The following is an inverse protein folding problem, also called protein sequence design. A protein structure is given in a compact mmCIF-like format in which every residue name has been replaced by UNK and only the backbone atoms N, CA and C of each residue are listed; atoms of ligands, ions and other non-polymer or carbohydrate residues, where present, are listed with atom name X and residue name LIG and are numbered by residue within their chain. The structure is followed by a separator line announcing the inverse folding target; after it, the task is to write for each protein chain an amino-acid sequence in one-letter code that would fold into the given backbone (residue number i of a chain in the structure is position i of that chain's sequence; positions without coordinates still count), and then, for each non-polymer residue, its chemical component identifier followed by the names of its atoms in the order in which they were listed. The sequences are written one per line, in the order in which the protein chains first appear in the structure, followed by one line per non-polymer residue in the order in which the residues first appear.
data_IF_596550379312
#
_entry.id   IF_596550379312
#
_cell.length_a   1.000
_cell.length_b   1.000
_cell.length_c   1.000
_cell.angle_alpha   90.00
_cell.angle_beta   90.00
_cell.angle_gamma   90.00
#
_symmetry.space_group_name_H-M   'P 1'
#
loop_
_entity.id
_entity.type
_entity.pdbx_description
1 polymer ?
#
# COMPACT_ATOMS: atom_id res chain seq x y z
N UNK A 1 27.17 -20.35 15.28
CA UNK A 1 28.12 -19.66 17.16
C UNK A 1 27.14 -21.42 18.08
N UNK A 2 26.48 -21.68 17.21
CA UNK A 2 25.70 -22.85 17.76
C UNK A 2 24.55 -23.63 17.14
N UNK A 3 24.17 -24.63 17.20
CA UNK A 3 23.15 -25.55 16.82
C UNK A 3 21.37 -24.67 16.10
N UNK A 4 21.63 -23.61 17.23
CA UNK A 4 20.01 -23.11 17.49
C UNK A 4 20.74 -21.60 17.79
N UNK A 5 21.57 -20.57 17.11
CA UNK A 5 22.07 -19.47 17.48
C UNK A 5 22.13 -19.35 15.78
N UNK A 6 21.76 -17.94 15.59
CA UNK A 6 22.05 -17.04 14.17
C UNK A 6 22.10 -15.50 14.78
N UNK A 7 23.71 -15.40 14.54
CA UNK A 7 24.34 -14.01 14.59
C UNK A 7 23.87 -13.36 13.21
N UNK A 8 23.19 -12.10 13.42
CA UNK A 8 22.78 -11.14 12.48
C UNK A 8 23.96 -10.06 12.46
N UNK A 9 25.05 -9.79 11.72
CA UNK A 9 25.94 -8.39 11.70
C UNK A 9 25.40 -7.52 10.20
N UNK A 10 25.58 -6.27 11.04
CA UNK A 10 24.80 -5.46 9.66
C UNK A 10 26.40 -4.06 9.51
N UNK A 11 26.28 -4.12 7.99
CA UNK A 11 27.13 -2.47 8.03
C UNK A 11 26.73 -1.48 8.77
N UNK A 12 26.00 -1.35 8.80
CA UNK A 12 25.75 -0.03 9.60
C UNK A 12 24.89 -0.28 10.88
N UNK A 13 24.32 0.27 12.02
CA UNK A 13 23.45 0.68 13.10
C UNK A 13 21.78 0.42 12.01
N UNK A 14 21.30 -0.43 13.17
CA UNK A 14 20.03 -0.99 12.44
C UNK A 14 19.30 -1.46 13.23
N UNK A 15 18.96 -0.49 15.02
CA UNK A 15 18.20 -0.40 16.16
C UNK A 15 16.83 -1.32 15.99
N UNK A 16 16.03 -1.32 14.77
CA UNK A 16 15.05 -2.29 14.57
C UNK A 16 15.41 -3.26 13.70
N UNK A 17 15.94 -3.87 13.99
CA UNK A 17 16.51 -5.39 13.73
C UNK A 17 15.75 -6.61 13.79
N UNK A 18 15.59 -6.37 15.08
CA UNK A 18 14.01 -7.61 15.57
C UNK A 18 13.26 -7.24 14.86
N UNK A 19 12.28 -6.38 14.44
CA UNK A 19 10.93 -5.92 13.77
C UNK A 19 10.93 -6.06 12.26
N UNK A 20 12.20 -5.83 11.70
CA UNK A 20 13.05 -6.05 10.37
C UNK A 20 12.70 -7.95 9.89
N UNK A 21 13.40 -8.28 10.71
CA UNK A 21 13.32 -10.46 10.80
C UNK A 21 12.05 -10.41 11.27
N UNK A 22 11.13 -9.85 11.43
CA UNK A 22 9.69 -10.40 11.82
C UNK A 22 8.93 -10.09 10.05
N UNK A 23 9.80 -10.01 8.82
CA UNK A 23 9.18 -9.93 7.64
C UNK A 23 9.95 -10.78 7.12
N UNK A 24 10.66 -11.81 7.37
CA UNK A 24 11.70 -12.36 6.37
C UNK A 24 10.73 -14.01 6.96
N UNK A 25 10.55 -14.77 5.97
CA UNK A 25 9.90 -15.98 6.00
C UNK A 25 11.45 -16.95 5.66
N UNK A 26 11.03 -17.76 6.59
CA UNK A 26 12.33 -18.93 7.02
C UNK A 26 11.83 -19.94 6.64
N UNK A 27 12.12 -20.76 5.94
CA UNK A 27 11.39 -21.94 5.12
C UNK A 27 12.09 -23.22 5.45
N UNK A 28 11.70 -24.33 5.09
CA UNK A 28 12.79 -25.53 5.95
C UNK A 28 13.75 -25.84 4.52
N UNK A 29 14.91 -26.28 5.18
CA UNK A 29 15.99 -26.83 4.32
C UNK A 29 15.49 -28.14 3.21
N UNK A 30 14.39 -28.46 3.64
CA UNK A 30 13.87 -29.99 2.89
C UNK A 30 12.97 -29.51 1.54
N UNK A 31 12.60 -27.94 1.84
CA UNK A 31 11.64 -27.10 0.95
C UNK A 31 12.64 -26.94 -0.43
N UNK A 32 12.42 -27.88 -1.38
CA UNK A 32 13.01 -27.66 -3.31
C UNK A 32 12.68 -26.38 -3.23
N UNK A 33 12.85 -25.73 -4.25
CA UNK A 33 13.21 -23.99 -4.41
C UNK A 33 12.22 -23.94 -5.32
N UNK A 34 12.17 -25.00 -6.18
CA UNK A 34 11.16 -25.48 -7.70
C UNK A 34 9.85 -25.66 -6.96
N UNK A 35 9.61 -26.33 -5.54
CA UNK A 35 8.36 -26.53 -5.14
C UNK A 35 7.84 -25.79 -3.54
N UNK A 36 8.89 -25.00 -3.33
CA UNK A 36 8.52 -24.51 -2.24
C UNK A 36 7.45 -23.45 -2.13
N UNK A 37 7.00 -23.06 -3.29
CA UNK A 37 6.05 -21.76 -3.41
C UNK A 37 4.77 -22.87 -3.78
N UNK A 38 4.67 -23.81 -4.29
CA UNK A 38 3.11 -24.44 -4.49
C UNK A 38 3.28 -25.43 -3.10
N UNK A 39 4.43 -26.13 -2.05
CA UNK A 39 4.20 -26.64 -0.95
C UNK A 39 5.18 -26.30 -0.13
N UNK A 40 4.50 -24.78 0.83
CA UNK A 40 5.86 -24.46 1.56
C UNK A 40 5.69 -25.27 3.34
N UNK A 41 6.70 -25.36 3.55
CA UNK A 41 6.74 -26.16 4.82
C UNK A 41 7.28 -24.86 5.68
N UNK A 42 7.29 -24.84 6.87
CA UNK A 42 7.38 -23.71 8.07
C UNK A 42 6.89 -23.84 9.51
N UNK A 43 6.79 -23.38 10.03
CA UNK A 43 6.59 -23.63 11.69
C UNK A 43 5.64 -23.19 12.31
N UNK A 44 4.96 -22.76 11.10
CA UNK A 44 3.40 -22.28 11.67
C UNK A 44 2.17 -23.04 12.32
N UNK A 45 1.18 -22.50 12.59
CA UNK A 45 0.25 -23.62 13.31
C UNK A 45 -0.78 -24.28 12.45
N UNK A 46 -0.24 -23.82 11.03
CA UNK A 46 -1.09 -24.67 10.16
C UNK A 46 -0.22 -25.38 8.96
N UNK A 47 -0.62 -26.79 8.86
CA UNK A 47 0.31 -27.18 7.49
C UNK A 47 -0.77 -27.09 5.89
N UNK A 48 0.12 -27.04 5.42
CA UNK A 48 -0.22 -26.61 3.78
C UNK A 48 -1.33 -28.10 3.41
N UNK A 49 -2.30 -27.42 3.03
CA UNK A 49 -3.31 -29.57 2.18
C UNK A 49 -3.39 -28.99 0.40
N UNK A 50 -4.00 -28.42 0.21
CA UNK A 50 -3.79 -28.14 -1.49
C UNK A 50 -4.04 -26.80 -2.11
N UNK A 51 -3.45 -26.23 -2.99
CA UNK A 51 -3.56 -25.33 -3.91
C UNK A 51 -4.36 -26.21 -5.18
N UNK A 52 -5.39 -25.46 -5.73
CA UNK A 52 -6.13 -25.05 -6.28
C UNK A 52 -6.13 -23.61 -7.51
N UNK A 53 -5.55 -23.48 -8.17
CA UNK A 53 -4.98 -22.04 -8.47
C UNK A 53 -6.14 -21.50 -9.32
N UNK A 54 -6.19 -20.47 -9.39
CA UNK A 54 -7.46 -19.32 -8.72
C UNK A 54 -8.59 -19.46 -8.63
N UNK A 55 -8.55 -20.86 -7.76
CA UNK A 55 -9.64 -21.27 -6.81
C UNK A 55 -10.17 -21.45 -5.35
N UNK A 56 -8.89 -22.15 -4.87
CA UNK A 56 -8.43 -22.11 -3.28
C UNK A 56 -6.86 -22.43 -2.89
N UNK A 57 -7.01 -22.57 -1.97
CA UNK A 57 -5.91 -23.00 -0.67
C UNK A 57 -6.47 -23.36 0.45
N UNK A 58 -6.14 -24.65 0.94
CA UNK A 58 -6.81 -25.43 1.74
C UNK A 58 -5.74 -25.61 3.16
N UNK A 59 -5.50 -25.61 4.21
CA UNK A 59 -4.62 -25.42 5.38
C UNK A 59 -5.32 -26.64 6.50
N UNK A 60 -4.61 -27.19 7.21
CA UNK A 60 -5.03 -27.96 8.05
C UNK A 60 -4.16 -27.67 9.36
N UNK A 61 -4.83 -27.73 10.73
CA UNK A 61 -4.28 -27.32 11.79
C UNK A 61 -2.91 -28.64 12.13
N UNK A 62 -1.70 -27.83 12.83
CA UNK A 62 -1.03 -28.63 13.16
C UNK A 62 -0.84 -29.09 14.51
N UNK A 63 -0.96 -30.56 14.65
CA UNK A 63 -1.07 -30.95 16.28
C UNK A 63 0.46 -30.81 16.73
N UNK A 64 1.34 -30.55 16.03
CA UNK A 64 2.43 -30.61 17.08
C UNK A 64 3.05 -29.24 17.02
N UNK A 65 2.27 -27.83 16.76
CA UNK A 65 2.95 -26.70 16.69
C UNK A 65 3.11 -26.57 18.27
N UNK A 66 4.30 -25.67 18.43
CA UNK A 66 5.16 -25.29 19.45
C UNK A 66 3.89 -23.90 20.32
N UNK A 67 3.47 -22.97 19.89
CA UNK A 67 2.56 -22.14 19.79
C UNK A 67 1.38 -22.45 20.60
N UNK A 68 0.24 -21.59 21.59
CA UNK A 68 -1.09 -21.94 21.69
C UNK A 68 -2.00 -22.52 20.09
N UNK A 69 -2.70 -23.48 20.05
CA UNK A 69 -3.08 -24.42 19.32
C UNK A 69 -4.28 -23.59 18.85
N UNK A 70 -4.64 -23.71 17.50
CA UNK A 70 -5.82 -22.73 17.24
C UNK A 70 -6.62 -23.76 17.29
N UNK A 71 -8.08 -23.14 17.59
CA UNK A 71 -9.37 -23.28 17.56
C UNK A 71 -9.90 -23.99 16.27
N UNK A 72 -9.70 -23.62 15.17
CA UNK A 72 -9.98 -24.02 13.87
C UNK A 72 -9.43 -25.03 13.23
N UNK A 73 -10.04 -25.92 13.01
CA UNK A 73 -8.94 -27.05 12.53
C UNK A 73 -8.92 -26.83 10.72
N UNK A 74 -9.81 -26.36 10.29
CA UNK A 74 -9.60 -26.95 8.56
C UNK A 74 -9.94 -25.78 7.99
N UNK A 75 -8.83 -24.96 7.01
CA UNK A 75 -8.97 -24.14 6.58
C UNK A 75 -9.32 -24.00 5.25
N UNK A 76 -10.13 -22.87 4.62
CA UNK A 76 -9.86 -22.87 3.26
C UNK A 76 -9.85 -21.22 2.55
N UNK A 77 -8.87 -21.18 2.09
CA UNK A 77 -8.90 -19.57 1.53
C UNK A 77 -9.80 -19.88 -0.12
N UNK A 78 -10.81 -19.23 -0.24
CA UNK A 78 -11.76 -19.08 -1.84
C UNK A 78 -11.18 -17.73 -2.60
N UNK A 79 -10.83 -17.72 -3.76
CA UNK A 79 -10.57 -17.03 -4.07
C UNK A 79 -11.62 -16.45 -5.29
N UNK A 80 -11.88 -15.01 -4.99
CA UNK A 80 -13.50 -14.15 -5.69
C UNK A 80 -13.16 -12.89 -5.82
N UNK A 81 -12.99 -12.71 -7.11
CA UNK A 81 -12.53 -11.42 -7.63
C UNK A 81 -13.33 -10.21 -7.27
N UNK A 82 -14.98 -10.26 -7.25
CA UNK A 82 -16.03 -9.66 -6.95
C UNK A 82 -16.38 -9.14 -5.56
N UNK A 83 -16.29 -8.10 -5.33
CA UNK A 83 -16.46 -7.78 -3.71
C UNK A 83 -18.17 -8.18 -3.36
N UNK A 84 -18.85 -7.82 -4.28
CA UNK A 84 -20.14 -8.07 -3.63
C UNK A 84 -20.64 -10.18 -3.88
N UNK A 85 -19.80 -11.09 -4.35
CA UNK A 85 -19.64 -12.17 -4.32
C UNK A 85 -19.47 -12.57 -3.11
N UNK A 86 -18.39 -12.39 -2.49
CA UNK A 86 -17.62 -12.56 -1.50
C UNK A 86 -18.26 -12.14 -0.26
N UNK A 87 -19.20 -10.61 -0.67
CA UNK A 87 -19.78 -10.55 0.83
C UNK A 87 -21.20 -11.39 1.06
N UNK A 88 -21.45 -11.53 -0.25
CA UNK A 88 -22.39 -12.68 -0.59
C UNK A 88 -22.27 -13.93 0.00
N UNK A 89 -21.52 -14.39 0.01
CA UNK A 89 -20.81 -15.83 0.50
C UNK A 89 -20.60 -16.02 1.96
N UNK A 90 -20.27 -14.68 2.59
CA UNK A 90 -20.63 -14.65 4.17
C UNK A 90 -22.04 -14.83 4.81
N UNK A 91 -22.89 -13.90 3.83
CA UNK A 91 -24.32 -13.68 4.40
C UNK A 91 -25.30 -15.26 4.08
N UNK A 92 -24.30 -15.84 3.33
CA UNK A 92 -25.78 -17.67 2.91
C UNK A 92 -24.57 -18.58 3.78
N UNK A 93 -23.45 -17.97 4.34
CA UNK A 93 -22.91 -19.07 4.98
C UNK A 93 -21.87 -20.05 4.93
N UNK A 94 -21.63 -20.00 2.77
CA UNK A 94 -21.05 -20.33 2.40
C UNK A 94 -19.23 -20.30 2.20
N UNK A 95 -18.83 -18.68 3.48
CA UNK A 95 -17.65 -17.96 3.75
C UNK A 95 -18.46 -17.66 5.62
N UNK A 96 -17.03 -17.92 5.72
CA UNK A 96 -17.17 -17.03 7.28
C UNK A 96 -16.84 -15.52 7.61
N UNK A 97 -15.58 -15.06 6.59
CA UNK A 97 -15.20 -14.10 6.38
C UNK A 97 -14.85 -13.38 4.82
N UNK A 98 -15.15 -12.50 4.83
CA UNK A 98 -14.94 -11.68 3.40
C UNK A 98 -14.46 -10.44 3.76
N UNK A 99 -12.63 -10.51 4.11
CA UNK A 99 -11.93 -9.70 3.52
C UNK A 99 -11.73 -8.08 2.64
N UNK A 100 -11.79 -6.89 2.68
CA UNK A 100 -11.57 -6.24 1.67
C UNK A 100 -12.83 -5.95 0.21
N UNK A 101 -13.91 -5.97 1.48
CA UNK A 101 -15.42 -5.86 0.31
C UNK A 101 -15.63 -4.44 0.02
N UNK A 102 -16.31 -3.75 -0.85
CA UNK A 102 -16.20 -2.71 -1.56
C UNK A 102 -16.91 -1.62 -0.19
N UNK A 103 -17.22 -0.47 -0.07
CA UNK A 103 -17.85 0.46 0.53
C UNK A 103 -19.53 0.13 0.16
N UNK A 104 -19.66 -0.26 -0.81
CA UNK A 104 -21.21 0.07 -1.69
C UNK A 104 -22.05 -1.67 -1.35
N UNK A 105 -20.92 -2.71 -0.76
CA UNK A 105 -21.16 -3.89 -0.30
C UNK A 105 -21.49 -4.23 0.97
N UNK A 106 -20.81 -3.03 1.90
CA UNK A 106 -20.62 -3.20 3.14
C UNK A 106 -22.07 -2.65 4.01
N UNK A 107 -23.03 -3.38 3.59
CA UNK A 107 -24.33 -2.99 3.95
C UNK A 107 -25.14 -3.51 5.55
N UNK A 108 -24.52 -4.28 5.34
CA UNK A 108 -24.77 -4.99 7.05
C UNK A 108 -24.13 -4.66 8.52
N UNK A 109 -24.61 -4.20 8.86
CA UNK A 109 -23.98 -3.65 10.05
C UNK A 109 -23.86 -4.46 11.65
N UNK A 110 -24.44 -5.41 10.92
CA UNK A 110 -24.23 -6.93 11.94
C UNK A 110 -23.11 -7.65 11.61
N UNK A 111 -22.56 -7.42 10.60
CA UNK A 111 -21.66 -8.43 10.29
C UNK A 111 -20.51 -7.36 9.42
N UNK A 112 -20.79 -6.45 9.60
CA UNK A 112 -19.15 -5.28 8.69
C UNK A 112 -19.13 -4.30 9.57
N UNK A 113 -17.63 -4.68 9.50
CA UNK A 113 -16.71 -4.36 10.47
C UNK A 113 -16.16 -3.23 9.65
N UNK A 114 -15.90 -1.73 9.72
CA UNK A 114 -15.03 -0.97 9.40
C UNK A 114 -13.88 -0.36 10.31
N UNK A 115 -12.47 -0.62 9.70
CA UNK A 115 -11.30 -0.40 10.19
C UNK A 115 -10.54 0.39 9.95
N UNK A 116 -9.20 1.30 10.27
CA UNK A 116 -8.45 1.83 9.34
C UNK A 116 -7.51 0.96 9.08
N UNK A 117 -6.81 0.68 8.03
CA UNK A 117 -6.00 -0.01 7.55
C UNK A 117 -4.58 0.52 7.04
N UNK A 118 -3.59 -0.03 6.82
CA UNK A 118 -2.08 0.34 6.86
C UNK A 118 -2.50 0.90 5.56
N UNK A 119 -3.16 0.75 4.40
CA UNK A 119 -2.84 1.41 3.57
C UNK A 119 -3.01 2.92 3.22
N UNK A 120 -2.03 3.25 1.88
CA UNK A 120 -2.45 4.25 1.51
C UNK A 120 -2.34 4.43 0.01
N UNK A 121 -3.22 5.35 -0.27
CA UNK A 121 -3.46 5.03 -2.03
C UNK A 121 -2.99 6.64 -2.36
N UNK A 122 -2.04 6.15 -3.32
CA UNK A 122 -1.73 7.49 -3.99
C UNK A 122 -1.37 7.09 -5.65
N UNK A 123 -0.71 8.61 -6.46
CA UNK A 123 -0.34 8.46 -7.95
C UNK A 123 1.33 8.89 -7.68
N UNK A 124 1.93 7.38 -7.51
CA UNK A 124 3.82 8.04 -8.06
C UNK A 124 3.72 8.61 -9.36
N UNK A 125 4.21 9.78 -8.94
CA UNK A 125 5.19 10.19 -10.07
C UNK A 125 6.45 10.21 -10.49
N UNK A 126 6.39 9.75 -11.89
CA UNK A 126 7.58 9.89 -12.22
C UNK A 126 8.50 10.91 -12.77
N UNK A 127 9.71 11.44 -11.19
CA UNK A 127 10.31 12.32 -11.62
C UNK A 127 10.93 12.19 -12.73
N UNK A 128 11.17 11.15 -13.00
CA UNK A 128 12.94 11.10 -13.61
C UNK A 128 12.08 11.77 -15.20
N UNK A 129 11.16 11.42 -15.57
CA UNK A 129 11.01 11.41 -17.10
C UNK A 129 10.14 12.98 -17.40
N UNK A 130 10.86 14.51 -18.02
CA UNK A 130 10.07 15.41 -18.45
C UNK A 130 8.75 15.27 -19.14
N UNK A 131 7.38 16.39 -18.54
CA UNK A 131 8.05 17.32 -17.75
C UNK A 131 7.38 17.08 -16.13
N UNK A 132 7.35 16.08 -15.95
CA UNK A 132 7.36 15.41 -14.39
C UNK A 132 8.13 16.30 -13.40
N UNK A 133 9.59 15.82 -13.63
CA UNK A 133 10.43 16.68 -13.14
C UNK A 133 10.47 18.61 -12.65
N UNK A 134 9.45 19.04 -13.02
CA UNK A 134 9.26 20.26 -12.65
C UNK A 134 7.89 20.38 -11.53
N UNK A 135 8.55 20.92 -10.35
CA UNK A 135 8.04 20.97 -9.49
C UNK A 135 6.34 21.83 -9.34
N UNK A 136 6.52 22.40 -10.18
CA UNK A 136 4.84 23.66 -10.30
C UNK A 136 4.17 22.25 -10.63
N UNK A 137 3.82 21.46 -11.53
CA UNK A 137 3.46 20.67 -12.45
C UNK A 137 3.08 19.73 -11.14
N UNK A 138 3.67 19.10 -10.50
CA UNK A 138 3.34 18.25 -9.08
C UNK A 138 2.80 18.60 -7.86
N UNK A 139 3.04 20.14 -7.84
CA UNK A 139 2.38 20.68 -6.78
C UNK A 139 0.41 21.03 -7.60
N UNK A 140 0.49 21.07 -8.53
CA UNK A 140 -0.19 21.92 -9.61
C UNK A 140 -1.50 20.13 -9.78
N UNK A 141 -0.58 19.18 -9.34
CA UNK A 141 -1.34 18.04 -9.49
C UNK A 141 -2.13 17.98 -8.29
N UNK A 142 -1.34 17.74 -7.20
CA UNK A 142 -2.22 17.78 -5.87
C UNK A 142 -3.31 19.26 -5.76
N UNK A 143 -2.55 20.07 -6.03
CA UNK A 143 -3.99 21.31 -5.54
C UNK A 143 -5.52 20.88 -6.70
N UNK A 144 -4.79 19.82 -7.52
CA UNK A 144 -6.35 19.96 -8.68
C UNK A 144 -7.37 18.86 -8.41
N UNK A 145 -6.71 17.93 -7.18
CA UNK A 145 -7.50 16.87 -6.62
C UNK A 145 -8.85 17.15 -6.12
N UNK A 146 -9.77 17.19 -5.97
CA UNK A 146 -10.94 17.15 -5.16
C UNK A 146 -11.30 16.05 -4.16
N UNK A 147 -10.23 15.76 -3.05
CA UNK A 147 -10.52 14.79 -2.07
C UNK A 147 -11.73 14.71 -1.46
N UNK A 148 -12.86 15.75 -0.78
CA UNK A 148 -13.57 15.54 -0.80
C UNK A 148 -14.95 15.29 -1.38
N UNK A 149 -14.47 15.43 -2.91
CA UNK A 149 -15.78 15.01 -4.17
C UNK A 149 -15.58 13.30 -4.20
N UNK A 150 -14.17 13.08 -3.98
CA UNK A 150 -14.16 11.21 -3.91
C UNK A 150 -14.76 10.36 -2.26
N UNK A 151 -14.78 11.48 -1.61
CA UNK A 151 -14.54 10.78 -0.28
C UNK A 151 -16.35 10.27 0.11
N UNK A 152 -16.31 9.27 0.70
CA UNK A 152 -18.58 8.84 0.63
C UNK A 152 -18.50 8.38 -0.69
N UNK A 153 -17.76 8.96 -2.13
CA UNK A 153 -18.46 8.68 -3.66
C UNK A 153 -18.17 6.97 -3.80
N UNK A 154 -16.94 7.43 -4.62
CA UNK A 154 -15.74 6.36 -4.68
C UNK A 154 -15.29 5.83 -3.32
N UNK A 155 -14.52 6.71 -2.92
CA UNK A 155 -13.99 5.89 -1.39
C UNK A 155 -14.95 6.08 -0.66
N UNK A 156 -14.44 5.23 0.56
CA UNK A 156 -15.97 5.05 2.11
C UNK A 156 -15.07 6.91 2.84
N UNK A 157 -16.50 6.95 3.19
CA UNK A 157 -16.84 8.33 3.92
C UNK A 157 -15.43 8.67 5.43
N UNK A 158 -14.61 7.38 5.59
CA UNK A 158 -13.96 7.43 6.67
C UNK A 158 -12.33 7.57 6.57
N UNK A 159 -12.34 7.65 4.81
CA UNK A 159 -10.91 7.73 4.93
C UNK A 159 -10.17 9.14 4.92
N UNK A 160 -9.11 8.95 4.94
CA UNK A 160 -8.33 10.40 6.06
C UNK A 160 -7.49 10.53 4.77
N UNK A 161 -7.71 12.16 4.28
CA UNK A 161 -6.67 12.73 3.29
C UNK A 161 -5.09 12.38 3.63
N UNK A 162 -4.50 11.88 3.17
CA UNK A 162 -3.22 11.53 2.99
C UNK A 162 -2.19 13.09 3.20
N UNK A 163 -1.39 12.77 3.62
CA UNK A 163 -0.44 14.07 3.97
C UNK A 163 0.92 13.40 3.91
N UNK A 164 1.27 12.03 3.93
CA UNK A 164 2.69 11.42 3.15
C UNK A 164 2.35 9.71 3.52
N UNK A 165 3.27 9.01 2.97
CA UNK A 165 2.91 7.74 3.06
C UNK A 165 2.65 6.58 4.60
N UNK A 166 2.76 7.22 5.05
CA UNK A 166 2.97 6.46 6.17
C UNK A 166 1.42 7.03 7.11
N UNK A 167 0.41 5.87 7.95
CA UNK A 167 -0.49 6.23 8.42
C UNK A 167 0.43 6.95 10.00
N UNK A 168 -0.87 7.53 10.52
CA UNK A 168 -0.75 7.72 11.95
C UNK A 168 -0.20 6.71 13.47
N UNK A 169 -0.26 5.76 13.17
CA UNK A 169 0.31 4.92 13.91
C UNK A 169 1.73 4.45 13.97
N UNK A 170 1.78 4.93 12.38
CA UNK A 170 3.26 4.54 12.33
C UNK A 170 4.69 5.03 12.73
N UNK A 171 5.78 5.08 13.53
CA UNK A 171 6.64 5.75 13.88
C UNK A 171 7.24 6.64 12.76
N UNK A 172 7.12 7.71 12.76
CA UNK A 172 7.98 8.83 12.12
C UNK A 172 6.66 9.53 11.34
N UNK A 173 5.36 9.28 11.95
CA UNK A 173 4.51 9.93 10.99
C UNK A 173 4.46 11.65 11.47
N UNK A 174 4.27 12.44 10.41
CA UNK A 174 4.07 13.66 11.14
C UNK A 174 3.08 14.55 11.45
N UNK A 175 2.28 14.64 12.58
CA UNK A 175 1.07 15.27 12.23
C UNK A 175 1.06 16.64 12.13
N UNK A 176 2.26 17.35 11.76
CA UNK A 176 2.08 19.01 11.53
C UNK A 176 1.67 19.42 10.45
N UNK A 177 1.90 18.05 9.25
CA UNK A 177 1.63 18.27 8.03
C UNK A 177 0.01 18.55 7.73
N UNK A 178 -0.27 19.17 6.52
CA UNK A 178 -1.45 19.06 6.28
C UNK A 178 -1.80 18.76 4.61
N UNK A 179 -3.21 18.36 4.40
CA UNK A 179 -3.20 17.73 3.29
C UNK A 179 -3.69 19.09 2.42
N UNK A 180 -2.98 18.59 1.02
CA UNK A 180 -2.96 19.51 -0.06
C UNK A 180 -4.51 20.44 -0.26
N UNK A 181 -4.54 21.47 -0.20
CA UNK A 181 -6.01 22.17 -0.11
C UNK A 181 -6.74 22.21 -1.93
N UNK A 182 -7.73 21.90 -2.05
CA UNK A 182 -8.38 21.37 -3.29
C UNK A 182 -8.13 23.00 -4.30
N UNK A 183 -7.78 23.17 -5.44
CA UNK A 183 -7.71 24.77 -5.68
C UNK A 183 -7.32 25.22 -7.11
N UNK A 184 -8.20 24.42 -8.28
CA UNK A 184 -8.23 23.91 -9.13
C UNK A 184 -7.33 25.55 -10.20
N UNK A 185 -7.95 26.88 -9.70
CA UNK A 185 -7.49 27.95 -9.80
C UNK A 185 -6.28 28.29 -10.04
N UNK A 186 -5.52 27.78 -8.89
CA UNK A 186 -3.83 27.98 -8.88
C UNK A 186 -3.10 26.97 -9.35
N UNK A 187 -3.72 25.40 -9.90
CA UNK A 187 -3.34 24.82 -10.55
C UNK A 187 -2.98 24.79 -11.67
N UNK A 188 -4.22 25.83 -12.51
CA UNK A 188 -3.71 26.09 -13.74
C UNK A 188 -3.27 26.98 -13.71
N UNK A 189 -2.95 27.87 -12.94
CA UNK A 189 -1.89 28.95 -13.44
C UNK A 189 -0.52 28.53 -12.74
N UNK A 190 -0.35 27.51 -12.15
CA UNK A 190 1.05 26.82 -12.14
C UNK A 190 1.57 25.89 -13.67
N UNK A 191 0.53 25.37 -13.86
CA UNK A 191 0.50 24.78 -15.20
C UNK A 191 0.56 25.46 -16.51
N UNK A 192 0.04 26.75 -16.40
CA UNK A 192 0.20 28.36 -17.64
C UNK A 192 1.86 28.54 -16.80
N UNK A 193 2.50 28.74 -16.08
CA UNK A 193 3.74 29.50 -15.57
C UNK A 193 4.77 28.48 -15.90
N UNK A 194 4.51 27.15 -15.95
CA UNK A 194 5.03 26.24 -16.21
C UNK A 194 5.73 26.11 -17.64
N UNK A 195 4.31 26.22 -18.40
CA UNK A 195 4.15 26.68 -20.31
C UNK A 195 5.08 27.94 -20.65
N UNK A 196 4.94 28.68 -20.00
CA UNK A 196 5.57 30.24 -19.89
C UNK A 196 6.92 30.29 -20.10
N UNK A 197 7.69 29.07 -19.17
CA UNK A 197 9.06 29.00 -19.20
C UNK A 197 9.55 27.81 -20.42
N UNK A 198 8.79 27.42 -20.59
CA UNK A 198 9.48 26.64 -21.68
C UNK A 198 8.70 24.67 -21.40
N UNK A 199 8.15 24.89 -20.26
CA UNK A 199 7.65 23.27 -19.81
C UNK A 199 6.64 22.30 -21.01
N UNK A 200 6.97 21.10 -21.64
CA UNK A 200 5.85 20.73 -22.67
C UNK A 200 4.85 20.51 -21.48
N UNK A 201 4.16 21.35 -21.41
CA UNK A 201 2.91 20.64 -20.56
C UNK A 201 2.14 20.07 -21.18
N UNK A 202 1.89 19.97 -22.58
CA UNK A 202 1.60 19.51 -23.68
C UNK A 202 1.76 17.80 -24.07
N UNK A 203 3.01 17.66 -23.52
CA UNK A 203 3.23 15.81 -23.64
C UNK A 203 2.15 14.95 -22.73
N UNK A 204 1.93 13.64 -23.60
CA UNK A 204 1.20 12.65 -22.89
C UNK A 204 1.34 12.13 -22.18
N UNK A 205 1.12 12.32 -20.34
CA UNK A 205 1.46 11.52 -19.34
C UNK A 205 -0.05 10.38 -19.16
N UNK A 206 1.06 9.56 -18.87
CA UNK A 206 0.21 8.03 -18.59
C UNK A 206 -0.30 7.88 -17.58
N UNK A 207 -1.60 7.56 -17.08
CA UNK A 207 -1.86 7.02 -15.85
C UNK A 207 -1.89 5.72 -16.25
N UNK A 208 -1.18 4.98 -14.82
CA UNK A 208 -0.77 3.28 -15.20
C UNK A 208 -1.85 2.59 -14.12
N UNK A 209 -2.80 2.14 -13.71
CA UNK A 209 -3.82 1.64 -12.78
C UNK A 209 -3.69 0.15 -13.10
N UNK A 210 -3.67 -0.37 -11.71
CA UNK A 210 -3.74 -1.76 -11.32
C UNK A 210 -5.17 -2.59 -11.55
N UNK A 211 -5.50 -3.32 -12.12
CA UNK A 211 -7.29 -3.72 -12.36
C UNK A 211 -7.05 -4.31 -10.81
N UNK A 212 -8.16 -3.76 -9.62
CA UNK A 212 -8.08 -4.55 -8.24
C UNK A 212 -7.38 -4.55 -7.25
N UNK A 213 -6.80 -3.62 -7.31
CA UNK A 213 -5.42 -2.81 -6.18
C UNK A 213 -6.35 -2.63 -4.81
N UNK A 214 -7.56 -1.88 -5.26
CA UNK A 214 -8.65 -1.74 -3.95
C UNK A 214 -9.45 -1.55 -4.77
N UNK A 215 -10.64 -1.69 -3.93
CA UNK A 215 -12.11 -1.52 -4.10
C UNK A 215 -12.37 -0.32 -5.16
N UNK A 216 -13.40 -0.27 -5.97
CA UNK A 216 -13.41 1.20 -6.60
C UNK A 216 -12.23 1.46 -7.70
N UNK A 217 -10.94 0.97 -7.52
CA UNK A 217 -9.59 1.71 -8.15
C UNK A 217 -10.20 2.23 -9.73
N UNK A 218 -10.31 1.78 -10.37
CA UNK A 218 -10.61 1.59 -12.02
C UNK A 218 -11.35 3.40 -11.67
N UNK A 219 -12.85 3.45 -11.05
CA UNK A 219 -13.33 4.67 -11.19
C UNK A 219 -13.24 5.89 -10.43
N UNK A 220 -11.75 5.47 -9.57
CA UNK A 220 -10.84 6.68 -8.93
C UNK A 220 -9.92 6.97 -9.76
N UNK A 221 -9.24 6.00 -10.44
CA UNK A 221 -8.44 6.64 -11.73
C UNK A 221 -9.38 7.34 -12.70
N UNK A 222 -10.02 7.23 -13.37
CA UNK A 222 -11.11 7.65 -14.36
C UNK A 222 -11.33 9.15 -13.60
N UNK A 223 -12.02 9.40 -12.59
CA UNK A 223 -12.13 10.45 -11.78
C UNK A 223 -10.44 11.54 -11.68
N UNK A 224 -9.25 10.79 -11.16
CA UNK A 224 -8.42 11.73 -11.25
C UNK A 224 -7.85 12.07 -12.60
N UNK A 225 -8.31 11.06 -13.56
CA UNK A 225 -7.92 12.18 -15.06
C UNK A 225 -9.16 12.74 -15.35
N UNK A 226 -10.16 13.15 -14.80
CA UNK A 226 -10.81 13.95 -15.55
C UNK A 226 -10.36 15.35 -14.52
N UNK A 227 -10.42 15.10 -13.14
CA UNK A 227 -9.66 16.45 -12.51
C UNK A 227 -8.72 17.35 -12.97
N UNK A 228 -7.57 16.19 -12.98
CA UNK A 228 -5.71 16.57 -13.80
C UNK A 228 -5.91 17.23 -15.13
N UNK A 229 -7.17 16.14 -16.09
CA UNK A 229 -7.62 17.03 -17.28
C UNK A 229 -7.70 18.35 -17.21
N UNK A 230 -8.77 18.75 -16.36
CA UNK A 230 -9.80 20.19 -16.02
C UNK A 230 -8.54 21.30 -16.07
N UNK A 231 -7.31 20.95 -15.14
CA UNK A 231 -5.92 21.36 -15.03
C UNK A 231 -4.99 21.62 -15.75
N UNK A 232 -5.46 21.51 -17.08
CA UNK A 232 -4.67 21.30 -18.18
C UNK A 232 -3.64 20.38 -18.33
N UNK A 233 -3.72 19.30 -17.98
CA UNK A 233 -2.61 18.25 -18.16
C UNK A 233 -3.38 17.43 -19.43
N UNK A 234 -2.72 17.03 -20.19
CA UNK A 234 -2.78 15.72 -21.29
C UNK A 234 -2.30 14.53 -21.07
N UNK A 235 -3.55 13.82 -20.87
CA UNK A 235 -3.39 12.97 -20.08
C UNK A 235 -3.95 11.32 -20.60
N UNK A 236 -3.37 9.98 -20.05
CA UNK A 236 -4.26 9.09 -21.05
C UNK A 236 -4.47 8.10 -19.52
N UNK A 237 -5.46 6.93 -19.66
CA UNK A 237 -5.23 6.15 -18.42
C UNK A 237 -4.99 4.32 -19.20
N UNK A 238 -4.19 3.93 -18.63
CA UNK A 238 -3.90 2.14 -18.97
C UNK A 238 -4.15 1.51 -17.61
N UNK A 239 -5.35 0.66 -17.61
CA UNK A 239 -5.18 -0.02 -16.78
C UNK A 239 -4.40 -1.54 -17.19
N UNK A 240 -3.86 -2.28 -15.99
CA UNK A 240 -3.10 -3.33 -16.24
C UNK A 240 -3.54 -4.29 -15.22
N UNK A 241 -2.85 -5.45 -15.44
CA UNK A 241 -3.11 -6.43 -14.54
C UNK A 241 -1.22 -6.83 -13.75
N UNK A 242 -1.41 -6.86 -12.70
CA UNK A 242 -0.70 -6.89 -11.77
C UNK A 242 0.84 -6.87 -12.31
N UNK A 243 1.33 -8.41 -13.01
CA UNK A 243 2.30 -8.21 -13.80
C UNK A 243 2.58 -6.87 -14.88
N UNK A 244 2.09 -6.64 -15.68
CA UNK A 244 2.19 -5.30 -16.51
C UNK A 244 2.86 -4.28 -15.45
N UNK A 245 1.64 -4.30 -14.68
CA UNK A 245 1.61 -2.52 -13.83
C UNK A 245 3.04 -2.78 -13.07
N UNK A 246 3.72 -3.98 -12.24
CA UNK A 246 4.92 -4.02 -11.82
C UNK A 246 5.99 -3.26 -12.41
N UNK A 247 6.23 -3.61 -13.75
CA UNK A 247 7.45 -3.28 -14.83
C UNK A 247 7.41 -1.48 -14.76
N UNK A 248 6.08 -0.57 -14.24
CA UNK A 248 6.38 0.52 -14.33
C UNK A 248 6.07 0.86 -12.54
N UNK A 249 6.01 0.07 -11.87
CA UNK A 249 5.85 0.29 -10.25
C UNK A 249 7.78 0.56 -9.68
N UNK A 250 8.15 -0.77 -10.39
CA UNK A 250 9.39 -1.43 -9.52
C UNK A 250 10.88 -1.24 -10.65
N UNK A 251 11.60 -0.67 -10.07
CA UNK A 251 13.02 -1.44 -11.25
C UNK A 251 13.64 -1.98 -11.38
N UNK A 252 14.26 -2.89 -12.35
CA UNK A 252 14.70 -1.85 -13.78
C UNK A 252 13.46 -1.20 -14.29
N UNK A 253 13.12 0.25 -14.41
CA UNK A 253 12.14 0.54 -15.14
C UNK A 253 12.45 0.75 -16.99
N UNK A 254 11.85 0.66 -17.97
CA UNK A 254 11.99 0.91 -19.44
C UNK A 254 12.36 2.30 -19.54
N UNK A 255 13.40 2.41 -20.33
CA UNK A 255 14.19 3.87 -20.83
C UNK A 255 12.72 4.25 -21.44
N UNK A 256 11.80 3.81 -21.99
CA UNK A 256 11.16 4.28 -23.42
C UNK A 256 9.62 4.52 -22.59
N UNK A 257 10.10 4.20 -21.24
CA UNK A 257 8.23 4.22 -20.41
C UNK A 257 7.50 5.98 -21.04
N UNK A 258 8.19 6.53 -21.17
CA UNK A 258 7.22 8.22 -20.69
C UNK A 258 7.47 8.94 -19.39
N UNK A 259 6.43 9.89 -19.04
CA UNK A 259 6.08 9.89 -18.35
C UNK A 259 4.94 9.53 -17.81
N UNK A 260 5.04 8.95 -16.73
CA UNK A 260 3.76 8.13 -15.73
C UNK A 260 3.42 8.88 -14.79
N UNK A 261 2.09 8.49 -14.44
CA UNK A 261 1.60 8.42 -12.85
C UNK A 261 1.37 6.83 -12.67
N UNK A 262 1.85 6.25 -11.48
CA UNK A 262 1.28 4.80 -11.08
C UNK A 262 0.50 4.66 -10.11
N UNK A 263 -0.27 4.35 -10.34
CA UNK A 263 -1.27 3.99 -9.17
C UNK A 263 -0.59 2.83 -8.22
N UNK A 264 -0.60 3.47 -7.17
CA UNK A 264 0.01 2.99 -5.87
C UNK A 264 -1.00 2.63 -4.06
N UNK A 265 -0.87 1.43 -4.18
CA UNK A 265 -1.40 1.50 -2.75
C UNK A 265 -0.12 1.20 -2.10
N UNK A 266 0.45 1.49 -0.54
CA UNK A 266 1.45 1.37 0.09
C UNK A 266 0.83 0.75 1.34
N UNK A 267 1.11 -0.41 1.83
CA UNK A 267 0.84 -0.87 2.93
C UNK A 267 2.67 -1.08 3.95
N UNK A 268 2.03 -0.75 5.51
CA UNK A 268 2.99 -0.43 6.26
C UNK A 268 2.63 -1.15 7.86
N UNK A 269 2.54 -1.98 8.27
CA UNK A 269 1.73 -2.22 9.85
C UNK A 269 2.72 -2.59 10.45
N UNK A 270 4.47 -1.99 9.94
CA UNK A 270 5.37 -2.71 10.77
C UNK A 270 5.95 -1.77 11.97
N UNK A 271 5.19 -0.90 12.16
CA UNK A 271 5.61 0.08 13.40
C UNK A 271 6.97 1.30 12.98
N UNK A 272 7.68 1.35 11.71
CA UNK A 272 8.30 2.37 11.83
C UNK A 272 8.44 2.93 9.99
N UNK A 273 8.67 3.94 10.03
CA UNK A 273 8.69 4.21 8.36
C UNK A 273 10.01 3.87 7.80
N UNK A 274 10.92 3.01 8.25
CA UNK A 274 12.07 2.97 7.35
C UNK A 274 11.65 1.64 6.22
N UNK A 275 10.41 1.19 6.52
CA UNK A 275 9.82 0.28 5.70
C UNK A 275 9.18 0.58 4.49
N UNK A 276 8.68 1.82 4.47
CA UNK A 276 8.25 2.89 3.29
C UNK A 276 9.65 3.47 2.62
N UNK A 277 9.70 4.66 3.23
CA UNK A 277 11.07 5.29 2.85
C UNK A 277 12.15 4.78 2.23
N UNK A 278 13.12 3.79 2.90
CA UNK A 278 14.47 3.24 1.60
C UNK A 278 13.34 2.85 0.14
N UNK A 279 12.73 2.18 0.10
CA UNK A 279 11.96 1.14 -1.23
C UNK A 279 11.31 2.35 -2.01
N UNK A 280 10.80 3.67 -1.36
CA UNK A 280 9.94 4.58 -2.04
C UNK A 280 10.99 5.82 -2.41
N UNK A 281 11.53 5.85 -1.61
CA UNK A 281 12.16 7.46 -1.94
C UNK A 281 13.85 7.38 -1.74
N UNK A 282 14.68 6.48 -1.30
CA UNK A 282 16.06 6.51 -1.10
C UNK A 282 16.38 6.57 -2.49
N UNK A 283 17.69 7.01 -3.14
CA UNK A 283 17.91 7.10 -4.28
C UNK A 283 18.08 5.79 -5.21
N UNK A 284 18.56 4.43 -4.55
CA UNK A 284 18.53 3.42 -5.06
C UNK A 284 17.66 2.59 -4.78
N UNK A 285 16.13 3.35 -4.01
CA UNK A 285 14.64 2.40 -3.61
C UNK A 285 14.40 1.66 -5.05
N UNK A 286 13.24 0.49 -4.85
CA UNK A 286 12.80 -0.37 -6.01
C UNK A 286 12.03 0.17 -6.35
N UNK A 287 11.20 1.56 -5.82
CA UNK A 287 10.04 2.29 -6.75
C UNK A 287 10.31 3.66 -6.44
N UNK A 288 11.45 3.94 -6.59
CA UNK A 288 11.90 5.66 -6.18
C UNK A 288 12.25 6.18 -7.48
N UNK A 289 11.57 7.24 -8.28
CA UNK A 289 11.81 8.24 -9.05
C UNK A 289 12.55 9.04 -8.67
N UNK A 290 13.06 9.72 -8.13
CA UNK A 290 13.59 10.74 -7.01
C UNK A 290 15.24 9.95 -6.81
N UNK A 291 15.77 11.43 -6.43
CA UNK A 291 17.45 10.97 -5.83
C UNK A 291 17.46 12.44 -5.16
N UNK A 292 17.02 12.91 -4.08
CA UNK A 292 17.47 13.94 -3.46
C UNK A 292 18.26 13.68 -2.00
N UNK A 293 19.60 14.67 -2.36
CA UNK A 293 20.85 14.13 -1.17
C UNK A 293 20.26 14.37 0.25
N UNK A 294 19.64 15.32 0.10
CA UNK A 294 18.81 15.91 1.72
C UNK A 294 17.81 14.47 2.00
N UNK A 295 16.91 14.17 1.53
CA UNK A 295 15.91 13.09 1.41
C UNK A 295 16.72 11.75 2.46
N UNK A 296 17.68 11.34 1.09
CA UNK A 296 19.13 10.59 1.38
C UNK A 296 19.96 10.00 2.83
N UNK A 297 20.47 11.27 3.16
CA UNK A 297 20.70 11.91 4.19
C UNK A 297 20.28 11.60 5.28
N UNK A 298 18.99 12.12 5.42
CA UNK A 298 17.86 12.02 6.35
C UNK A 298 17.15 10.57 6.31
N UNK A 299 16.96 9.92 5.35
CA UNK A 299 16.92 8.50 5.54
C UNK A 299 17.92 7.63 6.06
N UNK A 300 19.39 7.45 5.88
CA UNK A 300 20.47 7.24 6.67
C UNK A 300 20.22 7.53 8.20
N UNK A 301 20.48 8.69 8.67
CA UNK A 301 19.73 9.25 9.61
C UNK A 301 19.32 8.60 10.45
N UNK A 302 18.07 8.65 9.99
CA UNK A 302 17.19 8.26 10.95
C UNK A 302 16.90 6.59 10.46
N UNK A 303 17.31 6.04 9.81
CA UNK A 303 17.70 4.49 10.17
C UNK A 303 18.46 3.98 11.09
N UNK A 304 19.98 4.92 11.58
CA UNK A 304 20.42 4.84 12.08
C UNK A 304 20.00 5.26 13.70
N UNK A 305 18.98 5.70 13.83
CA UNK A 305 18.60 6.47 15.15
C UNK A 305 17.87 5.95 16.03
N UNK A 306 17.81 6.18 17.14
CA UNK A 306 16.28 5.42 18.41
C UNK A 306 15.57 6.50 18.80
N UNK A 307 14.76 6.07 19.37
CA UNK A 307 13.44 7.30 20.64
C UNK A 307 13.46 8.24 19.53
N UNK A 308 13.06 9.57 20.15
CA UNK A 308 12.91 10.71 19.47
C UNK A 308 13.58 11.31 18.93
N UNK A 309 14.86 11.28 18.64
CA UNK A 309 15.72 11.53 17.44
C UNK A 309 15.31 11.24 15.66
N UNK A 310 15.43 9.20 16.45
CA UNK A 310 14.75 8.44 14.92
C UNK A 310 13.26 9.34 14.11
N UNK A 311 12.20 9.58 15.37
CA UNK A 311 10.92 9.74 15.17
C UNK A 311 11.04 11.13 13.96
N UNK A 312 11.96 12.07 15.04
CA UNK A 312 11.61 13.69 14.46
C UNK A 312 12.88 13.63 12.97
N UNK A 313 13.62 12.78 12.77
CA UNK A 313 14.20 12.65 11.66
C UNK A 313 13.18 12.01 10.50
N UNK A 314 12.80 11.33 10.47
CA UNK A 314 11.52 11.21 9.86
C UNK A 314 10.41 11.79 9.70
N UNK A 315 10.14 12.78 10.31
CA UNK A 315 8.96 13.71 10.78
C UNK A 315 9.67 14.94 9.41
N UNK A 316 11.10 14.71 9.60
CA UNK A 316 11.48 16.22 8.58
C UNK A 316 11.64 15.48 7.25
N UNK A 317 12.17 13.99 6.88
CA UNK A 317 12.01 13.69 6.05
C UNK A 317 10.82 13.59 5.48
N UNK A 318 9.66 13.78 5.81
CA UNK A 318 8.38 13.39 5.18
C UNK A 318 7.89 14.89 5.09
N UNK A 319 8.35 15.83 5.81
CA UNK A 319 8.01 17.32 5.51
C UNK A 319 8.82 17.48 4.14
N UNK A 320 9.86 17.36 4.30
CA UNK A 320 10.45 17.47 3.16
C UNK A 320 10.14 17.07 1.63
N UNK A 321 9.59 15.60 1.80
CA UNK A 321 8.86 14.80 0.40
C UNK A 321 7.55 15.79 0.46
N UNK A 322 6.91 16.09 1.28
CA UNK A 322 5.16 16.49 1.12
C UNK A 322 6.03 18.10 0.51
N UNK A 323 6.72 18.66 1.15
CA UNK A 323 6.63 20.07 0.70
C UNK A 323 7.55 20.67 -0.40
N UNK A 324 8.60 20.11 -0.35
CA UNK A 324 9.85 20.46 -1.41
C UNK A 324 9.76 19.40 -2.47
N UNK A 325 9.84 18.41 -2.25
CA UNK A 325 9.90 17.47 -3.73
C UNK A 325 8.54 16.78 -3.81
N UNK A 326 7.49 17.05 -3.72
CA UNK A 326 6.24 16.20 -4.14
C UNK A 326 6.12 14.93 -4.85
N UNK A 327 6.74 13.77 -4.45
CA UNK A 327 7.06 13.01 -5.30
C UNK A 327 5.53 12.10 -5.42
N UNK A 328 4.67 12.90 -4.90
CA UNK A 328 3.02 11.84 -5.00
C UNK A 328 2.08 12.28 -5.49
N UNK A 329 0.86 12.77 -6.29
CA UNK A 329 -0.40 12.72 -5.67
C UNK A 329 -0.83 11.79 -4.86
N UNK A 330 -1.11 12.68 -3.86
CA UNK A 330 -1.90 12.34 -2.61
C UNK A 330 -2.88 12.24 -2.77
N UNK A 331 -3.68 10.56 -2.24
CA UNK A 331 -4.92 10.59 -1.90
C UNK A 331 -5.59 10.26 -0.38
N UNK A 332 -5.51 9.21 -0.18
CA UNK A 332 -5.74 8.73 1.36
C UNK A 332 -5.24 7.67 1.90
N UNK A 333 -5.44 7.82 3.30
CA UNK A 333 -5.28 6.78 3.90
C UNK A 333 -6.52 5.70 4.20
N UNK A 334 -6.24 4.37 3.82
CA UNK A 334 -7.31 3.77 3.41
C UNK A 334 -8.41 3.56 4.73
N UNK A 335 -9.71 3.57 4.84
CA UNK A 335 -10.13 2.62 4.88
C UNK A 335 -10.83 0.98 4.94
N UNK A 336 -10.35 -0.04 5.37
CA UNK A 336 -10.69 -1.15 5.24
C UNK A 336 -12.53 -1.42 5.54
N UNK A 337 -13.09 -2.55 4.39
CA UNK A 337 -14.36 -3.33 5.24
C UNK A 337 -14.46 -4.81 5.27
N UNK A 338 -14.89 -5.28 5.96
CA UNK A 338 -14.54 -6.99 6.18
C UNK A 338 -16.16 -7.52 6.66
N UNK A 339 -17.09 -8.15 5.78
CA UNK A 339 -17.54 -8.76 6.59
C UNK A 339 -17.34 -10.49 7.18
N UNK A 340 -18.09 -10.64 8.43
CA UNK A 340 -17.70 -11.58 9.25
C UNK A 340 -18.59 -12.20 9.88
N UNK A 341 -19.27 -13.47 9.44
CA UNK A 341 -19.97 -14.15 9.71
C UNK A 341 -20.36 -14.79 11.45
N UNK A 342 -21.79 -14.11 12.23
CA UNK A 342 -21.79 -14.17 13.59
C UNK A 342 -21.19 -14.89 14.26
N UNK A 343 -21.26 -16.01 13.10
CA UNK A 343 -21.11 -17.84 13.85
C UNK A 343 -19.62 -17.98 14.48
N UNK A 344 -18.71 -16.91 13.92
CA UNK A 344 -17.57 -16.93 14.62
C UNK A 344 -16.99 -15.54 15.36
N UNK A 345 -15.84 -15.39 16.10
CA UNK A 345 -15.83 -14.11 17.00
C UNK A 345 -14.45 -14.04 16.33
N UNK A 346 -14.80 -13.14 15.32
CA UNK A 346 -12.92 -12.67 14.82
C UNK A 346 -13.52 -11.03 14.30
N UNK A 347 -12.76 -10.04 14.88
CA UNK A 347 -12.75 -9.00 14.83
C UNK A 347 -11.79 -8.30 14.12
N UNK A 348 -12.23 -7.94 12.41
CA UNK A 348 -11.22 -7.32 12.13
C UNK A 348 -10.29 -6.26 12.28
N UNK A 349 -8.79 -5.97 12.14
CA UNK A 349 -7.86 -5.03 12.25
C UNK A 349 -7.08 -4.75 11.31
N UNK A 350 -6.36 -3.16 11.20
CA UNK A 350 -5.48 -2.69 10.63
C UNK A 350 -4.60 -3.85 9.58
N UNK A 351 -3.96 -5.02 10.37
CA UNK A 351 -3.26 -6.43 9.44
C UNK A 351 -4.32 -6.96 8.73
N UNK A 352 -5.90 -6.67 8.86
CA UNK A 352 -7.02 -7.91 8.41
C UNK A 352 -6.43 -7.71 6.95
N UNK A 353 -6.40 -6.38 6.00
CA UNK A 353 -6.66 -6.34 4.56
C UNK A 353 -4.74 -7.37 4.25
N UNK A 354 -4.08 -7.56 4.46
CA UNK A 354 -2.67 -7.61 4.30
C UNK A 354 -2.17 -9.04 5.23
N UNK A 355 -3.00 -9.66 5.71
CA UNK A 355 -2.58 -10.58 6.91
C UNK A 355 -4.09 -11.12 7.88
N UNK A 356 -4.82 -12.26 7.21
CA UNK A 356 -5.93 -12.41 7.39
C UNK A 356 -5.20 -14.32 8.63
N UNK A 357 -5.33 -13.91 9.75
CA UNK A 357 -4.34 -14.58 10.82
C UNK A 357 -5.37 -15.64 11.20
N UNK A 358 -6.05 -16.77 10.46
CA UNK A 358 -6.99 -17.90 10.70
C UNK A 358 -6.80 -17.96 12.36
N UNK A 359 -5.42 -18.52 12.64
CA UNK A 359 -5.01 -18.92 14.43
C UNK A 359 -5.84 -18.23 15.21
N UNK A 360 -6.25 -16.82 14.80
CA UNK A 360 -7.25 -15.68 16.09
C UNK A 360 -8.40 -15.82 16.30
N UNK A 361 -9.49 -16.64 14.87
CA UNK A 361 -10.36 -16.75 14.74
C UNK A 361 -11.06 -17.93 16.19
N UNK A 362 -12.16 -17.66 16.80
CA UNK A 362 -12.95 -18.61 17.76
C UNK A 362 -14.52 -18.71 17.12
N UNK A 363 -14.86 -20.00 17.67
CA UNK A 363 -16.52 -20.44 17.99
C UNK A 363 -16.72 -19.16 18.63
N UNK A 364 -18.35 -19.06 18.30
CA UNK A 364 -19.76 -18.29 19.30
C UNK A 364 -20.14 -19.49 20.19
#
# INVERSE_FOLDING_TARGET
IGSHTVAIKTKTPQPIMPAMMGIMSITSPNTQEAKGERNPQGTGPYVFGKWTPGQSVTLKRFSGYWGSTPVVEDVMYVFRKESAVRAAMVKTGEADIAPNIAVQDATDPKMDFSYFNSETARLRIDMSQKPLDDIRLRKAMNLAIDLDALRGTIFAAGVVPQTQIVVPSINGHNPRLKPWPYNLAEAKKLVAAAKADGVDVGKEIVIIGRLGIYPNSTEAMEAMHAMLSEAGFNLKIKMMETAGWLNFLSRPYAEDRGPTLVQGQHDNNNGDAVFSMYNKYACEGAQSTTCDSQVEAGIKAATAATGDKRRDTWQEVQRRLHQDIVPDVQMFHMVGFSRVNPRIDFTPSIATNSQLQVSQVKFN
#
